data_IF_812094002088
#
_entry.id   IF_812094002088
#
_cell.length_a   1.000
_cell.length_b   1.000
_cell.length_c   1.000
_cell.angle_alpha   90.00
_cell.angle_beta   90.00
_cell.angle_gamma   90.00
#
_symmetry.space_group_name_H-M   'P 1'
#
loop_
_entity.id
_entity.type
_entity.pdbx_description
1 polymer ?
#
# COMPACT_ATOMS: atom_id res chain seq x y z
N UNK A 1 -1.49 -16.60 17.23
CA UNK A 1 -0.67 -17.21 18.06
C UNK A 1 0.66 -16.84 18.76
N UNK A 2 1.26 -17.03 20.05
CA UNK A 2 2.85 -16.29 20.66
C UNK A 2 3.58 -15.77 19.88
N UNK A 3 3.73 -16.80 18.48
CA UNK A 3 4.34 -16.58 17.41
C UNK A 3 4.21 -15.01 16.47
N UNK A 4 2.86 -15.17 16.42
CA UNK A 4 2.62 -14.02 15.74
C UNK A 4 2.47 -12.31 16.44
N UNK A 5 2.17 -12.62 17.96
CA UNK A 5 2.62 -11.53 18.41
C UNK A 5 4.12 -10.47 18.54
N UNK A 6 5.14 -11.64 18.54
CA UNK A 6 6.50 -11.52 18.30
C UNK A 6 6.00 -10.74 16.97
N UNK A 7 5.79 -11.47 15.61
CA UNK A 7 6.12 -11.27 14.69
C UNK A 7 5.23 -9.15 14.52
N UNK A 8 4.56 -9.44 14.95
CA UNK A 8 3.38 -7.98 15.20
C UNK A 8 4.38 -6.87 15.67
N UNK A 9 4.82 -7.49 17.14
CA UNK A 9 5.70 -6.58 17.20
C UNK A 9 7.06 -6.06 17.02
N UNK A 10 7.87 -6.76 15.98
CA UNK A 10 9.03 -6.30 15.19
C UNK A 10 8.44 -5.51 14.52
N UNK A 11 7.02 -6.06 13.12
CA UNK A 11 6.61 -5.27 12.53
C UNK A 11 6.36 -3.60 12.86
N UNK A 12 5.77 -3.34 13.56
CA UNK A 12 5.47 -2.04 14.57
C UNK A 12 7.05 -1.25 14.61
N UNK A 13 8.38 -1.98 15.41
CA UNK A 13 8.96 -1.43 15.32
C UNK A 13 9.68 -1.09 14.03
N UNK A 14 9.64 -1.87 13.19
CA UNK A 14 9.96 -1.74 11.90
C UNK A 14 9.54 -0.60 11.12
N UNK A 15 7.77 -0.49 11.29
CA UNK A 15 7.09 0.44 10.70
C UNK A 15 7.22 1.96 11.37
N UNK A 16 7.51 1.92 12.46
CA UNK A 16 8.30 3.09 12.87
C UNK A 16 9.61 3.81 12.44
N UNK A 17 10.48 2.69 12.03
CA UNK A 17 11.78 3.19 11.23
C UNK A 17 11.66 3.25 9.95
N UNK A 18 10.37 2.78 8.97
CA UNK A 18 10.73 2.56 7.45
C UNK A 18 8.55 2.65 7.55
N UNK A 19 8.08 3.78 7.56
CA UNK A 19 6.86 4.21 7.92
C UNK A 19 6.34 3.72 6.04
N UNK A 20 7.39 3.67 4.55
CA UNK A 20 7.35 3.49 4.08
C UNK A 20 6.92 1.67 3.00
N UNK A 21 7.52 0.93 4.19
CA UNK A 21 7.93 -0.48 4.18
C UNK A 21 6.41 -1.09 4.14
N UNK A 22 5.87 -1.38 2.59
CA UNK A 22 4.92 -2.06 2.05
C UNK A 22 5.04 -3.43 2.45
N UNK A 23 4.26 -4.35 2.52
CA UNK A 23 4.30 -5.89 2.52
C UNK A 23 5.26 -6.95 1.93
N UNK A 24 6.04 -6.17 0.61
CA UNK A 24 6.69 -7.05 0.30
C UNK A 24 8.31 -6.78 1.48
N UNK A 25 8.05 -5.58 1.17
CA UNK A 25 9.41 -5.27 1.95
C UNK A 25 9.62 -4.99 3.41
N UNK A 26 8.64 -5.26 3.91
CA UNK A 26 8.59 -5.77 5.36
C UNK A 26 8.63 -6.91 5.48
N UNK A 27 8.17 -8.24 4.64
CA UNK A 27 8.61 -9.53 4.30
C UNK A 27 10.19 -9.69 4.80
N UNK A 28 10.92 -8.83 3.72
CA UNK A 28 11.86 -8.54 3.64
C UNK A 28 13.25 -8.78 4.61
N UNK A 29 12.20 -7.45 5.38
CA UNK A 29 13.14 -6.83 6.71
C UNK A 29 13.07 -7.97 7.63
N UNK A 30 12.18 -8.40 7.95
CA UNK A 30 11.50 -9.86 8.74
C UNK A 30 12.39 -11.24 8.35
N UNK A 31 12.89 -11.31 7.30
CA UNK A 31 13.58 -12.67 6.65
C UNK A 31 14.90 -12.56 7.20
N UNK A 32 15.27 -10.95 6.96
CA UNK A 32 17.00 -10.27 7.18
C UNK A 32 17.07 -10.04 9.16
N UNK A 33 15.85 -9.89 9.91
CA UNK A 33 16.16 -10.33 10.71
C UNK A 33 16.31 -12.03 11.60
N UNK A 34 15.97 -12.96 10.61
CA UNK A 34 15.56 -14.21 11.32
C UNK A 34 14.79 -14.31 11.26
N UNK A 35 13.13 -13.90 10.71
CA UNK A 35 12.03 -14.63 10.67
C UNK A 35 11.60 -14.45 9.56
N UNK A 36 11.65 -15.91 9.15
CA UNK A 36 11.50 -16.62 7.72
C UNK A 36 9.61 -16.50 7.62
N UNK A 37 9.09 -15.81 6.80
CA UNK A 37 8.37 -15.42 6.60
C UNK A 37 7.13 -15.62 5.72
N UNK A 38 5.98 -15.60 4.67
CA UNK A 38 5.57 -15.69 3.70
C UNK A 38 5.03 -14.12 3.37
N UNK A 39 5.06 -13.67 2.26
CA UNK A 39 4.52 -12.53 1.60
C UNK A 39 3.12 -12.43 2.17
N UNK A 40 2.02 -13.42 2.23
CA UNK A 40 0.74 -13.47 2.14
C UNK A 40 0.14 -13.53 3.99
N UNK A 41 1.06 -14.17 4.56
CA UNK A 41 1.35 -14.26 6.33
C UNK A 41 1.26 -12.75 6.99
N UNK A 42 2.76 -12.03 6.21
CA UNK A 42 3.26 -10.57 6.18
C UNK A 42 1.97 -10.08 6.45
N UNK A 43 1.00 -9.85 4.94
CA UNK A 43 0.21 -9.27 4.96
C UNK A 43 -1.28 -9.15 5.51
N UNK A 44 -1.34 -10.40 6.13
CA UNK A 44 -2.69 -10.48 6.54
C UNK A 44 -2.51 -9.80 8.07
N UNK A 45 -0.97 -10.12 8.76
CA UNK A 45 -0.57 -9.21 9.90
C UNK A 45 -0.73 -7.81 9.90
N UNK A 46 0.08 -7.31 8.57
CA UNK A 46 -0.46 -5.97 8.55
C UNK A 46 -1.62 -5.43 8.40
N UNK A 47 -2.83 -5.94 7.88
CA UNK A 47 -4.25 -5.76 7.73
C UNK A 47 -4.66 -6.07 9.08
N UNK A 48 -3.98 -6.82 10.05
CA UNK A 48 -4.70 -6.80 11.71
C UNK A 48 -4.48 -5.82 12.50
N UNK A 49 -3.33 -5.51 11.72
CA UNK A 49 -2.68 -4.26 12.63
C UNK A 49 -2.83 -2.75 12.33
N UNK A 50 -3.31 -2.64 11.10
CA UNK A 50 -4.04 -1.32 10.50
C UNK A 50 -2.57 -0.87 9.89
N UNK A 51 -1.36 -1.52 9.85
CA UNK A 51 -0.21 -1.29 9.33
C UNK A 51 -0.35 -0.69 7.84
N UNK A 52 -0.01 0.40 7.02
CA UNK A 52 -0.20 0.60 5.85
C UNK A 52 1.08 1.51 5.19
N UNK A 53 1.93 0.92 4.11
CA UNK A 53 2.72 1.43 3.71
C UNK A 53 2.44 3.37 3.26
N UNK A 54 3.32 4.56 3.84
CA UNK A 54 3.41 5.73 3.89
C UNK A 54 3.86 5.81 2.29
N UNK A 55 3.14 5.84 0.97
CA UNK A 55 4.12 6.61 -0.29
C UNK A 55 3.07 7.57 -0.94
N UNK A 56 3.83 8.38 -1.67
CA UNK A 56 3.21 9.14 -2.51
C UNK A 56 2.23 8.42 -3.55
N UNK A 57 0.69 8.69 -3.57
CA UNK A 57 0.38 8.46 -4.31
C UNK A 57 0.10 9.04 -5.87
N UNK A 58 0.35 8.67 -7.15
CA UNK A 58 -0.10 9.57 -8.19
C UNK A 58 -1.13 10.78 -8.25
N UNK A 59 -0.59 12.05 -8.49
CA UNK A 59 -1.80 12.86 -8.32
C UNK A 59 -2.61 12.70 -9.41
N UNK A 60 -3.68 11.31 -9.51
CA UNK A 60 -4.58 11.56 -10.31
C UNK A 60 -5.13 12.98 -10.82
N UNK A 61 -5.48 13.92 -9.95
CA UNK A 61 -6.14 15.12 -10.07
C UNK A 61 -5.55 15.82 -11.54
N UNK A 62 -3.98 15.86 -11.70
CA UNK A 62 -2.87 16.13 -12.83
C UNK A 62 -3.21 15.36 -13.79
N UNK A 63 -3.64 15.67 -15.00
CA UNK A 63 -3.53 15.09 -16.33
C UNK A 63 -2.42 14.64 -16.59
N UNK A 64 -1.54 13.81 -17.41
CA UNK A 64 -0.39 13.15 -18.03
C UNK A 64 -0.61 14.01 -19.23
N UNK A 65 0.22 14.62 -19.38
CA UNK A 65 0.65 15.57 -20.40
C UNK A 65 0.41 14.93 -21.76
N UNK A 66 1.62 13.92 -21.75
CA UNK A 66 1.35 13.00 -22.86
C UNK A 66 0.32 12.22 -23.43
N UNK A 67 -1.14 12.66 -22.72
CA UNK A 67 -1.75 11.80 -22.91
C UNK A 67 -2.97 13.08 -23.96
N UNK A 68 -3.45 12.51 -25.07
CA UNK A 68 -4.51 13.19 -25.71
C UNK A 68 -5.76 13.49 -24.66
N UNK A 69 -5.75 14.82 -24.56
CA UNK A 69 -7.24 15.57 -23.81
C UNK A 69 -8.33 14.80 -25.26
N UNK A 70 -9.40 14.22 -24.13
CA UNK A 70 -10.62 13.59 -25.22
C UNK A 70 -11.75 14.48 -24.81
N UNK A 71 -12.60 15.66 -25.68
CA UNK A 71 -13.57 16.47 -25.77
C UNK A 71 -14.92 15.60 -24.57
N UNK A 72 -15.53 15.71 -24.20
CA UNK A 72 -16.61 15.18 -23.68
C UNK A 72 -18.10 15.08 -24.59
N UNK A 73 -18.14 14.46 -25.12
CA UNK A 73 -19.35 14.95 -26.32
C UNK A 73 -20.68 15.34 -26.46
N UNK A 74 -20.93 14.58 -24.66
CA UNK A 74 -22.40 15.01 -23.98
C UNK A 74 -22.09 16.53 -23.66
N UNK A 75 -21.08 17.46 -23.55
CA UNK A 75 -21.00 18.91 -23.54
C UNK A 75 -22.04 19.85 -24.42
N UNK A 76 -22.84 20.01 -23.31
CA UNK A 76 -23.81 21.23 -24.11
C UNK A 76 -25.40 20.62 -24.88
N UNK A 77 -24.87 18.90 -24.94
CA UNK A 77 -26.38 17.90 -25.46
C UNK A 77 -27.11 18.21 -24.43
N UNK A 78 -28.85 18.58 -24.97
CA UNK A 78 -29.33 18.15 -23.89
C UNK A 78 -30.75 16.86 -24.07
N UNK A 79 -30.39 16.49 -22.96
CA UNK A 79 -30.90 14.80 -22.75
C UNK A 79 -32.21 14.57 -22.58
N UNK A 80 -32.78 14.50 -22.67
CA UNK A 80 -34.39 14.20 -22.24
C UNK A 80 -34.75 12.79 -21.81
N UNK A 81 -34.81 12.52 -20.35
CA UNK A 81 -34.99 11.80 -19.79
C UNK A 81 -36.77 11.33 -20.01
#
# INVERSE_FOLDING_TARGET
>A
SESDLKLMRCMDESHMQYPFAGSRMMRDLLNRQGHHIGRRHTRTLMKKMGIQALYCKPNLSQANQAHRKYPYLLKGLNIQR
#
